data_IF_097216733263
#
_entry.id   IF_097216733263
#
_cell.length_a   1.000
_cell.length_b   1.000
_cell.length_c   1.000
_cell.angle_alpha   90.00
_cell.angle_beta   90.00
_cell.angle_gamma   90.00
#
_symmetry.space_group_name_H-M   'P 1'
#
loop_
_entity.id
_entity.type
_entity.pdbx_description
1 polymer ?
#
# COMPACT_ATOMS: atom_id res chain seq x y z
N UNK A 1 -11.64 -0.15 -37.50
CA UNK A 1 -12.56 0.36 -37.16
C UNK A 1 -11.77 1.60 -35.93
N UNK A 2 -12.37 2.80 -35.83
CA UNK A 2 -11.79 3.85 -35.22
C UNK A 2 -12.49 4.06 -34.00
N UNK A 3 -11.74 4.17 -32.91
CA UNK A 3 -11.75 4.15 -31.19
C UNK A 3 -11.39 5.39 -30.72
N UNK A 4 -12.80 6.04 -30.14
CA UNK A 4 -12.34 7.31 -29.31
C UNK A 4 -12.30 6.81 -27.34
N UNK A 5 -11.50 7.00 -26.97
CA UNK A 5 -11.07 7.05 -25.41
C UNK A 5 -11.20 8.43 -24.67
N UNK A 6 -11.73 8.58 -23.59
CA UNK A 6 -11.97 9.73 -23.08
C UNK A 6 -11.48 9.63 -21.67
N UNK A 7 -10.36 10.49 -21.46
CA UNK A 7 -9.60 10.10 -20.20
C UNK A 7 -7.94 9.27 -21.10
N UNK A 8 -6.74 10.03 -20.35
CA UNK A 8 -5.18 9.60 -20.82
C UNK A 8 -4.76 8.86 -19.69
N UNK A 9 -5.68 7.77 -18.74
CA UNK A 9 -4.90 7.41 -17.58
C UNK A 9 -4.65 6.06 -18.10
N UNK A 10 -3.73 5.58 -16.85
CA UNK A 10 -3.17 3.81 -17.21
C UNK A 10 -4.32 2.74 -18.07
N UNK A 11 -5.35 2.86 -17.51
CA UNK A 11 -6.63 1.88 -18.32
C UNK A 11 -6.81 2.21 -19.58
N UNK A 12 -6.52 3.42 -20.02
CA UNK A 12 -7.18 3.96 -21.43
C UNK A 12 -5.93 4.22 -22.70
N UNK A 13 -5.00 4.10 -21.56
CA UNK A 13 -3.77 3.80 -22.49
C UNK A 13 -3.47 2.63 -22.51
N UNK A 14 -3.40 1.16 -21.98
CA UNK A 14 -3.07 0.18 -21.65
C UNK A 14 -4.57 -0.25 -23.46
N UNK A 15 -6.04 -0.31 -23.26
CA UNK A 15 -6.62 -0.92 -23.89
C UNK A 15 -6.40 0.39 -25.77
N UNK A 16 -5.83 1.17 -25.52
CA UNK A 16 -5.57 2.04 -26.75
C UNK A 16 -4.12 1.27 -27.40
N UNK A 17 -3.42 0.81 -26.40
CA UNK A 17 -2.33 -0.32 -27.49
C UNK A 17 -2.96 -0.81 -27.88
N UNK A 18 -3.30 -1.62 -27.15
CA UNK A 18 -4.24 -3.23 -27.36
C UNK A 18 -5.11 -2.72 -28.85
N UNK A 19 -5.68 -2.19 -28.55
CA UNK A 19 -6.54 -2.05 -29.90
C UNK A 19 -5.74 -1.59 -31.30
N UNK A 20 -4.41 -1.10 -31.11
CA UNK A 20 -3.97 -0.20 -32.26
C UNK A 20 -3.19 -1.79 -32.60
N UNK A 21 -2.58 -2.39 -31.73
CA UNK A 21 -1.80 -4.10 -32.15
C UNK A 21 -2.58 -5.01 -33.29
N UNK A 22 -3.75 -4.31 -32.65
CA UNK A 22 -5.38 -5.34 -33.43
C UNK A 22 -5.43 -4.60 -35.20
N UNK A 23 -4.94 -3.50 -35.13
CA UNK A 23 -4.83 -2.56 -36.60
C UNK A 23 -5.46 -1.63 -36.41
N UNK A 24 -6.61 -1.96 -35.04
CA UNK A 24 -7.78 -0.22 -35.14
C UNK A 24 -7.26 1.10 -35.29
N UNK A 25 -7.66 2.32 -35.94
CA UNK A 25 -7.31 3.37 -35.38
C UNK A 25 -8.07 3.82 -34.20
N UNK A 26 -6.74 4.43 -33.55
CA UNK A 26 -7.41 4.68 -31.85
C UNK A 26 -6.87 6.37 -31.73
N UNK A 27 -7.94 7.10 -30.84
CA UNK A 27 -7.75 8.26 -30.63
C UNK A 27 -7.76 8.58 -29.02
N UNK A 28 -7.14 8.79 -28.46
CA UNK A 28 -7.16 9.31 -27.07
C UNK A 28 -7.07 10.89 -26.46
N UNK A 29 -8.34 11.18 -25.80
CA UNK A 29 -8.09 12.99 -25.87
C UNK A 29 -8.37 12.77 -24.21
N UNK A 30 -8.03 13.89 -23.31
CA UNK A 30 -7.92 14.29 -21.74
C UNK A 30 -8.14 15.58 -21.54
N UNK A 31 -8.91 15.59 -20.48
CA UNK A 31 -8.93 17.55 -20.56
C UNK A 31 -7.21 17.97 -19.69
N UNK A 32 -6.50 17.12 -19.74
CA UNK A 32 -5.29 17.48 -19.14
C UNK A 32 -4.33 17.63 -19.81
N UNK A 33 -3.13 18.14 -19.77
CA UNK A 33 -2.24 18.67 -20.97
C UNK A 33 -1.03 17.21 -20.60
N UNK A 34 -1.37 16.09 -19.83
CA UNK A 34 -0.37 14.98 -19.88
C UNK A 34 -1.35 13.82 -19.48
N UNK A 35 -0.35 12.87 -19.99
CA UNK A 35 -1.18 11.54 -20.26
C UNK A 35 -0.42 10.67 -18.79
N UNK A 36 -0.90 9.41 -18.63
CA UNK A 36 -0.59 8.52 -17.40
C UNK A 36 -1.89 8.71 -16.25
N UNK A 37 -2.71 9.97 -16.99
CA UNK A 37 -3.96 10.35 -15.29
C UNK A 37 -3.17 10.85 -14.03
N UNK A 38 -3.89 10.04 -12.87
CA UNK A 38 -2.98 10.03 -11.65
C UNK A 38 -1.66 9.31 -11.77
N UNK A 39 -1.18 8.70 -12.35
CA UNK A 39 0.10 8.14 -12.31
C UNK A 39 1.37 8.77 -12.90
N UNK A 40 0.54 10.24 -13.25
CA UNK A 40 2.03 10.68 -14.07
C UNK A 40 2.94 12.11 -13.32
N UNK A 41 4.35 11.40 -13.73
CA UNK A 41 5.05 12.13 -12.53
C UNK A 41 6.39 13.12 -13.62
N UNK A 42 6.95 13.81 -12.87
CA UNK A 42 7.84 14.93 -13.64
C UNK A 42 9.15 14.95 -13.12
N UNK A 43 9.84 15.33 -13.57
CA UNK A 43 11.15 16.07 -13.29
C UNK A 43 10.87 17.19 -12.90
N UNK A 44 11.34 17.47 -11.43
CA UNK A 44 11.34 19.24 -11.13
C UNK A 44 12.89 19.84 -11.63
N UNK A 45 12.94 21.40 -10.86
CA UNK A 45 14.19 21.76 -11.56
C UNK A 45 15.21 21.06 -10.90
N UNK A 46 15.26 20.72 -9.79
CA UNK A 46 16.21 19.72 -9.73
C UNK A 46 16.45 18.38 -9.88
N UNK A 47 15.97 17.74 -10.88
CA UNK A 47 16.17 16.48 -11.03
C UNK A 47 15.30 15.48 -10.41
N UNK A 48 14.56 15.99 -9.99
CA UNK A 48 14.04 14.66 -8.48
C UNK A 48 12.70 14.22 -9.27
N UNK A 49 12.27 13.01 -9.17
CA UNK A 49 10.89 12.49 -9.70
C UNK A 49 9.99 12.75 -9.03
N UNK A 50 8.60 13.15 -9.49
CA UNK A 50 7.96 14.03 -8.46
C UNK A 50 6.44 13.43 -9.26
N UNK A 51 5.75 12.85 -8.19
CA UNK A 51 4.37 12.37 -8.51
C UNK A 51 3.68 13.33 -8.32
N UNK A 52 2.98 13.89 -9.32
CA UNK A 52 2.15 14.91 -9.50
C UNK A 52 0.76 14.90 -8.80
N UNK A 53 0.13 14.01 -8.51
CA UNK A 53 -1.13 13.48 -8.06
C UNK A 53 -0.56 12.08 -6.42
N UNK A 54 0.03 12.79 -6.00
CA UNK A 54 0.35 11.16 -5.14
C UNK A 54 1.06 10.44 -5.13
N UNK A 55 1.98 9.57 -4.40
CA UNK A 55 2.74 8.81 -4.38
C UNK A 55 1.72 7.50 -5.10
N UNK A 56 1.84 6.95 -5.97
CA UNK A 56 1.59 5.70 -6.88
C UNK A 56 2.94 4.59 -6.75
N UNK A 57 2.76 3.52 -6.02
CA UNK A 57 3.57 2.29 -6.24
C UNK A 57 3.51 1.26 -6.61
N UNK A 58 3.50 1.00 -8.02
CA UNK A 58 3.10 -0.73 -8.35
C UNK A 58 3.39 -1.79 -7.70
N UNK A 59 2.88 -2.37 -7.61
CA UNK A 59 3.19 -3.85 -7.34
C UNK A 59 2.08 -4.26 -7.58
N UNK A 60 2.46 -6.27 -8.51
CA UNK A 60 1.58 -7.06 -8.87
C UNK A 60 2.40 -8.25 -8.43
N UNK A 61 1.52 -9.61 -8.11
CA UNK A 61 1.61 -10.75 -8.30
C UNK A 61 1.59 -11.42 -9.65
N UNK A 62 1.12 -10.10 -10.56
CA UNK A 62 0.57 -11.19 -12.14
C UNK A 62 1.85 -11.07 -13.06
N UNK A 63 2.68 -11.87 -13.62
CA UNK A 63 3.65 -11.61 -14.53
C UNK A 63 3.55 -11.30 -15.79
N UNK A 64 2.31 -11.33 -16.35
CA UNK A 64 2.01 -11.05 -17.68
C UNK A 64 1.45 -9.41 -17.14
N UNK A 65 1.12 -9.07 -16.32
CA UNK A 65 0.96 -7.43 -16.26
C UNK A 65 2.40 -6.98 -15.72
N UNK A 66 3.32 -7.83 -15.36
CA UNK A 66 4.47 -6.96 -15.16
C UNK A 66 5.35 -6.98 -16.82
N UNK A 67 4.91 -8.17 -17.61
CA UNK A 67 5.73 -8.50 -18.74
C UNK A 67 5.61 -7.15 -19.32
N UNK A 68 3.55 -6.82 -19.29
CA UNK A 68 3.36 -5.65 -20.31
C UNK A 68 3.80 -4.65 -20.07
N UNK A 69 3.69 -3.94 -18.70
CA UNK A 69 4.21 -2.73 -18.29
C UNK A 69 5.48 -2.63 -18.40
N UNK A 70 6.28 -3.68 -18.61
CA UNK A 70 7.81 -3.64 -18.59
C UNK A 70 8.54 -2.93 -20.05
N UNK A 71 7.31 -2.88 -21.39
CA UNK A 71 7.79 -2.58 -22.17
C UNK A 71 7.82 -1.23 -22.30
N UNK A 72 7.29 -0.02 -21.39
CA UNK A 72 6.94 0.80 -21.15
C UNK A 72 7.60 1.94 -20.03
N UNK A 73 8.04 1.35 -19.29
CA UNK A 73 8.93 1.62 -18.02
C UNK A 73 10.37 0.98 -17.86
N UNK A 74 11.37 1.43 -17.22
CA UNK A 74 12.09 1.07 -16.39
C UNK A 74 11.54 0.98 -14.87
N UNK A 75 11.88 -0.07 -14.07
CA UNK A 75 11.65 -0.22 -12.62
C UNK A 75 12.42 0.23 -11.61
N UNK A 76 12.29 0.95 -10.92
CA UNK A 76 12.88 1.63 -9.57
C UNK A 76 12.51 0.67 -8.19
N UNK A 77 13.39 -0.46 -7.81
CA UNK A 77 13.14 -1.31 -6.81
C UNK A 77 12.83 -0.65 -5.52
N UNK A 78 11.83 -0.30 -4.78
CA UNK A 78 11.15 0.59 -4.00
C UNK A 78 10.53 -0.26 -3.00
N UNK A 79 10.89 -0.19 -1.68
CA UNK A 79 10.83 -1.19 -0.43
C UNK A 79 9.72 0.20 0.49
N UNK A 80 8.72 -0.02 0.12
CA UNK A 80 7.74 0.93 1.40
C UNK A 80 7.65 0.59 2.43
N UNK A 81 7.86 1.48 2.86
CA UNK A 81 7.72 1.23 4.96
C UNK A 81 6.81 2.31 5.39
N UNK A 82 5.89 1.85 6.22
CA UNK A 82 4.72 2.68 6.46
C UNK A 82 5.45 2.72 8.30
N UNK A 83 5.28 4.01 9.49
CA UNK A 83 5.67 4.32 10.57
C UNK A 83 4.53 5.23 11.09
N UNK A 84 4.34 4.67 12.12
CA UNK A 84 3.15 5.39 12.72
C UNK A 84 3.91 6.16 14.48
N UNK A 85 3.71 6.86 14.62
CA UNK A 85 3.84 8.07 15.99
C UNK A 85 2.82 7.45 16.47
N UNK A 86 3.54 6.31 17.39
CA UNK A 86 2.54 5.92 18.44
C UNK A 86 3.58 6.47 20.44
N UNK A 87 2.83 7.06 20.99
CA UNK A 87 3.35 7.61 22.29
C UNK A 87 4.65 7.80 22.13
N UNK A 88 5.21 8.81 20.94
CA UNK A 88 6.42 9.40 21.06
C UNK A 88 7.47 8.40 19.92
N UNK A 89 6.68 7.11 20.36
CA UNK A 89 7.89 6.27 19.26
C UNK A 89 7.20 5.92 17.66
N UNK A 90 8.39 5.97 16.59
CA UNK A 90 8.03 5.19 14.98
C UNK A 90 8.49 4.01 15.22
N UNK A 91 7.13 3.09 14.96
CA UNK A 91 6.72 1.87 14.97
C UNK A 91 6.50 1.58 13.53
N UNK A 92 6.81 0.35 13.11
CA UNK A 92 6.72 -0.16 12.19
C UNK A 92 4.95 -0.86 11.88
N UNK A 93 4.37 0.03 10.48
CA UNK A 93 3.19 -0.58 10.20
C UNK A 93 2.70 -1.19 8.96
N UNK A 94 2.06 -2.45 8.96
CA UNK A 94 1.83 -3.01 9.68
C UNK A 94 1.67 -3.36 11.39
N UNK A 95 1.16 -3.56 11.87
CA UNK A 95 1.08 -3.90 13.69
C UNK A 95 1.66 -4.98 13.89
N UNK A 96 3.24 -5.27 14.35
CA UNK A 96 4.02 -6.33 14.05
C UNK A 96 4.62 -6.59 15.59
N UNK A 97 5.33 -8.18 15.76
CA UNK A 97 5.89 -8.25 16.46
C UNK A 97 7.02 -6.98 16.97
N UNK A 98 8.21 -5.95 16.08
CA UNK A 98 8.47 -5.04 15.98
C UNK A 98 7.87 -4.27 17.16
N UNK A 99 6.85 -3.88 16.89
CA UNK A 99 5.83 -3.08 17.07
C UNK A 99 5.78 -3.01 18.85
N UNK A 100 5.04 -4.52 18.96
CA UNK A 100 5.36 -4.46 20.65
C UNK A 100 6.67 -4.47 21.13
N UNK A 101 7.49 -5.16 20.50
CA UNK A 101 8.85 -5.19 21.49
C UNK A 101 9.43 -3.48 21.72
N UNK A 102 9.20 -2.95 20.65
CA UNK A 102 9.47 -0.97 20.72
C UNK A 102 8.34 -0.10 21.42
N UNK A 103 6.96 -0.53 21.88
CA UNK A 103 6.06 -0.19 22.67
C UNK A 103 6.55 -0.25 23.93
N UNK A 104 6.46 -1.40 24.21
CA UNK A 104 6.21 -2.26 25.61
C UNK A 104 7.11 -2.60 26.33
N UNK A 105 7.69 -3.02 27.43
CA UNK A 105 8.26 -3.09 28.51
C UNK A 105 8.60 -4.74 28.16
N UNK A 106 9.68 -4.89 27.78
CA UNK A 106 10.46 -6.23 27.46
C UNK A 106 9.63 -7.66 28.36
N UNK A 107 9.30 -7.68 29.26
CA UNK A 107 8.65 -8.86 30.19
C UNK A 107 7.23 -8.42 29.32
N UNK A 108 6.70 -7.51 29.46
CA UNK A 108 4.80 -7.61 29.21
C UNK A 108 5.36 -8.16 27.52
N UNK A 109 5.96 -7.11 26.59
CA UNK A 109 6.22 -7.44 24.90
C UNK A 109 6.61 -9.44 24.77
N UNK A 110 7.20 -10.01 25.80
CA UNK A 110 7.71 -11.40 25.56
C UNK A 110 6.53 -12.07 25.84
N UNK A 111 5.61 -11.86 26.63
CA UNK A 111 4.27 -12.04 27.44
C UNK A 111 3.11 -11.99 26.02
N UNK A 112 2.84 -11.16 25.64
CA UNK A 112 2.29 -10.65 24.56
C UNK A 112 2.72 -11.68 23.12
N UNK A 113 3.63 -11.33 22.81
CA UNK A 113 4.78 -12.42 21.68
C UNK A 113 4.07 -14.03 21.99
N UNK A 114 4.48 -14.55 23.27
CA UNK A 114 4.09 -15.42 23.90
C UNK A 114 2.52 -16.09 23.31
N UNK A 115 1.64 -15.48 23.82
CA UNK A 115 0.17 -15.43 23.75
C UNK A 115 -0.45 -15.44 22.40
N UNK A 116 0.66 -14.49 21.30
CA UNK A 116 0.12 -14.73 20.34
C UNK A 116 0.23 -15.40 19.29
N UNK A 117 1.49 -16.24 19.32
CA UNK A 117 1.99 -17.39 19.17
C UNK A 117 1.56 -18.57 19.34
N UNK A 118 0.79 -18.65 20.89
CA UNK A 118 0.20 -19.70 21.26
C UNK A 118 -0.83 -19.83 20.49
N UNK A 119 -1.87 -18.85 20.50
CA UNK A 119 -3.27 -19.03 20.17
C UNK A 119 -3.65 -18.52 18.39
N UNK A 120 -2.34 -18.64 18.17
CA UNK A 120 -2.39 -18.24 16.07
C UNK A 120 -0.96 -18.38 16.02
N UNK A 121 -1.29 -19.24 14.54
CA UNK A 121 -0.28 -19.64 13.72
C UNK A 121 1.30 -18.52 13.76
N UNK A 122 2.30 -18.65 13.29
CA UNK A 122 3.02 -17.96 13.12
C UNK A 122 3.05 -17.22 11.64
N UNK A 123 3.58 -16.08 11.70
CA UNK A 123 3.38 -15.42 10.26
C UNK A 123 1.60 -15.28 9.24
N UNK A 124 0.76 -15.21 10.26
CA UNK A 124 -0.55 -15.34 9.90
C UNK A 124 -0.95 -13.68 10.40
N UNK A 125 -1.95 -12.88 9.35
CA UNK A 125 -2.68 -11.27 9.72
C UNK A 125 -3.44 -12.25 10.82
N UNK A 126 -3.68 -11.35 12.15
CA UNK A 126 -4.92 -11.89 12.57
C UNK A 126 -5.68 -10.57 12.72
N UNK A 127 -6.60 -10.63 12.58
CA UNK A 127 -7.58 -8.87 12.75
C UNK A 127 -7.95 -8.85 14.08
N UNK A 128 -7.74 -7.89 14.27
CA UNK A 128 -7.94 -7.10 15.77
C UNK A 128 -9.06 -7.35 16.41
N UNK A 129 -10.30 -7.80 15.74
CA UNK A 129 -11.70 -8.37 16.69
C UNK A 129 -10.58 -9.50 17.54
N UNK A 130 -10.06 -10.56 17.22
CA UNK A 130 -9.80 -11.92 16.97
C UNK A 130 -9.20 -11.54 18.53
N UNK A 131 -8.17 -10.80 18.60
CA UNK A 131 -7.79 -10.63 19.76
C UNK A 131 -8.63 -9.68 21.03
N UNK A 132 -9.16 -9.24 20.65
CA UNK A 132 -10.14 -8.77 21.66
C UNK A 132 -11.33 -9.78 21.97
N UNK A 133 -11.62 -10.93 21.26
CA UNK A 133 -12.01 -11.75 21.47
C UNK A 133 -11.49 -13.17 22.94
N UNK A 134 -10.33 -12.60 22.64
CA UNK A 134 -9.06 -13.89 23.28
C UNK A 134 -9.63 -14.04 24.81
N UNK A 135 -9.27 -15.10 24.98
CA UNK A 135 -9.63 -15.00 27.01
C UNK A 135 -8.37 -14.65 27.81
N UNK A 136 -7.39 -14.25 26.88
CA UNK A 136 -5.97 -13.62 27.53
C UNK A 136 -5.87 -12.41 27.54
N UNK A 137 -5.84 -12.06 29.31
CA UNK A 137 -6.35 -10.68 28.85
C UNK A 137 -5.27 -9.30 28.65
N UNK A 138 -3.84 -10.61 28.35
CA UNK A 138 -2.85 -9.56 27.36
C UNK A 138 -3.24 -9.33 26.12
N UNK A 139 -3.96 -9.96 25.37
CA UNK A 139 -3.86 -9.86 24.23
C UNK A 139 -5.24 -9.13 23.72
N UNK A 140 -6.30 -8.70 24.58
CA UNK A 140 -7.57 -8.36 25.01
C UNK A 140 -6.84 -6.45 24.78
N UNK A 141 -5.95 -6.67 25.71
CA UNK A 141 -5.18 -5.10 26.20
C UNK A 141 -4.28 -4.95 25.03
N UNK A 142 -3.93 -5.51 24.32
CA UNK A 142 -2.65 -5.43 23.25
C UNK A 142 -4.22 -4.69 22.68
N UNK A 143 -5.51 -5.84 21.66
CA UNK A 143 -5.85 -5.24 21.26
C UNK A 143 -6.56 -3.40 21.20
N UNK A 144 -7.30 -3.51 22.67
CA UNK A 144 -7.77 -1.84 22.59
C UNK A 144 -6.43 -0.91 22.95
N UNK A 145 -4.98 -0.97 22.96
CA UNK A 145 -4.26 -0.46 22.77
C UNK A 145 -3.83 0.04 21.23
N UNK A 146 -3.90 -1.16 20.51
CA UNK A 146 -3.97 -0.83 19.22
C UNK A 146 -4.74 -0.33 18.08
N UNK A 147 -5.80 -0.07 18.79
CA UNK A 147 -7.61 0.25 18.06
C UNK A 147 -7.46 1.91 18.75
N UNK A 148 -6.85 2.36 20.17
CA UNK A 148 -7.14 3.17 20.58
C UNK A 148 -6.26 4.07 19.63
N UNK A 149 -4.97 3.70 19.64
CA UNK A 149 -3.18 4.75 19.44
C UNK A 149 -3.63 4.60 17.60
N UNK A 150 -3.87 3.59 16.97
CA UNK A 150 -3.48 3.56 15.67
C UNK A 150 -4.93 3.38 14.60
N UNK A 151 -6.06 2.42 15.14
CA UNK A 151 -7.54 2.57 14.00
C UNK A 151 -8.23 3.82 14.47
N UNK A 152 -8.61 4.13 15.59
CA UNK A 152 -9.09 5.09 16.09
C UNK A 152 -9.63 6.46 15.38
N UNK A 153 -8.09 7.14 15.03
CA UNK A 153 -7.86 8.26 14.67
C UNK A 153 -7.86 8.20 13.60
N UNK A 154 -7.07 7.56 12.77
CA UNK A 154 -7.55 6.91 11.40
C UNK A 154 -8.50 6.89 10.56
N UNK A 155 -9.48 6.88 10.94
CA UNK A 155 -11.14 6.46 10.38
C UNK A 155 -11.79 7.76 10.60
N UNK A 156 -11.66 8.69 11.75
CA UNK A 156 -12.29 9.87 11.98
C UNK A 156 -12.04 10.77 10.65
N UNK A 157 -10.92 10.89 9.86
CA UNK A 157 -10.64 11.98 8.48
C UNK A 157 -11.45 11.31 7.64
#
# INVERSE_FOLDING_TARGET
MTLLFVGAGISNLALGRFFAELGHSVSIIDRRNNIGGNCFDYFDENSIDIHAYGAHIFHTNGTEVWRFLSQFTEWYPYQHEVKALVDGKLVPIPFNFNSIEQLFPKQLAERMITALLSEFEFNKNVPILKLRDSKNQDLQFLAEYVYEKIFLHYTEV
#
